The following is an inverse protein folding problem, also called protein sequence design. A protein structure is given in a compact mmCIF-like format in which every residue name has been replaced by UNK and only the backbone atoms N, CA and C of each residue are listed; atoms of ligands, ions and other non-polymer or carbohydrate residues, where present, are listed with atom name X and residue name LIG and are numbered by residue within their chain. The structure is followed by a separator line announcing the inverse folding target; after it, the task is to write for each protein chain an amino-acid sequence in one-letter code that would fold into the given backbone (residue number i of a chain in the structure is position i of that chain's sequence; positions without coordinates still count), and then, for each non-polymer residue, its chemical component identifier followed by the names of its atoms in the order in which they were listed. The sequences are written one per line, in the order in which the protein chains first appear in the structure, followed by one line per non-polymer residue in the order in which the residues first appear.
data_IF_546366543831
#
_entry.id   IF_546366543831
#
_cell.length_a   1.000
_cell.length_b   1.000
_cell.length_c   1.000
_cell.angle_alpha   90.00
_cell.angle_beta   90.00
_cell.angle_gamma   90.00
#
_symmetry.space_group_name_H-M   'P 1'
#
loop_
_entity.id
_entity.type
_entity.pdbx_description
1 polymer ?
#
# COMPACT_ATOMS: atom_id res chain seq x y z
N UNK A 1 -35.43 32.97 -62.37
CA UNK A 1 -35.22 32.10 -61.41
C UNK A 1 -33.62 32.43 -60.96
N UNK A 2 -34.32 31.86 -59.16
CA UNK A 2 -33.36 32.57 -58.17
C UNK A 2 -32.31 31.52 -58.04
N UNK A 3 -31.20 32.58 -57.19
CA UNK A 3 -29.76 32.20 -57.10
C UNK A 3 -29.85 31.47 -55.52
N UNK A 4 -28.18 30.97 -55.48
CA UNK A 4 -27.64 30.51 -54.04
C UNK A 4 -26.94 28.83 -54.29
N UNK A 5 -25.62 29.02 -54.67
CA UNK A 5 -24.85 29.18 -53.85
C UNK A 5 -24.80 27.89 -52.54
N UNK A 6 -24.28 26.76 -52.74
CA UNK A 6 -23.46 26.15 -51.62
C UNK A 6 -21.79 25.40 -51.94
N UNK A 7 -20.87 25.70 -51.27
CA UNK A 7 -20.03 25.40 -51.15
C UNK A 7 -19.66 24.31 -50.52
N UNK A 8 -18.73 23.13 -50.92
CA UNK A 8 -18.16 22.18 -49.70
C UNK A 8 -16.91 21.82 -50.70
N UNK A 9 -15.73 22.88 -49.97
CA UNK A 9 -14.54 21.87 -50.38
C UNK A 9 -14.25 21.24 -48.84
N UNK A 10 -12.73 20.32 -48.55
CA UNK A 10 -12.61 19.37 -48.27
C UNK A 10 -12.40 19.22 -47.23
N UNK A 11 -12.98 17.82 -46.03
CA UNK A 11 -12.74 17.66 -44.62
C UNK A 11 -11.57 17.25 -44.21
N UNK A 12 -10.89 18.06 -43.72
CA UNK A 12 -9.66 17.48 -42.70
C UNK A 12 -10.31 17.23 -41.08
N UNK A 13 -10.32 16.52 -40.96
CA UNK A 13 -10.32 16.21 -39.61
C UNK A 13 -9.70 15.02 -38.66
N UNK A 14 -8.62 15.38 -38.35
CA UNK A 14 -8.17 14.11 -37.53
C UNK A 14 -8.32 13.37 -35.99
N UNK A 15 -8.11 12.47 -36.06
CA UNK A 15 -8.29 11.79 -34.47
C UNK A 15 -9.42 11.30 -34.39
N UNK A 16 -9.10 9.42 -34.57
CA UNK A 16 -10.03 8.38 -33.86
C UNK A 16 -9.02 7.34 -33.58
N UNK A 17 -8.22 7.66 -32.87
CA UNK A 17 -7.31 7.25 -31.76
C UNK A 17 -7.42 6.93 -30.36
N UNK A 18 -8.25 7.69 -29.83
CA UNK A 18 -8.41 7.53 -28.10
C UNK A 18 -9.48 6.82 -27.90
N UNK A 19 -10.50 6.76 -28.12
CA UNK A 19 -11.38 5.25 -27.67
C UNK A 19 -11.21 4.19 -27.75
N UNK A 20 -10.29 3.41 -28.79
CA UNK A 20 -10.25 2.07 -28.80
C UNK A 20 -9.45 1.45 -27.25
N UNK A 21 -8.51 2.03 -27.28
CA UNK A 21 -7.33 1.62 -25.90
C UNK A 21 -7.92 1.65 -24.40
N UNK A 22 -9.19 2.34 -24.40
CA UNK A 22 -9.81 2.14 -22.89
C UNK A 22 -10.85 0.91 -22.82
N UNK A 23 -11.46 0.73 -24.01
CA UNK A 23 -12.57 -0.31 -24.17
C UNK A 23 -11.67 -1.79 -24.44
N UNK A 24 -10.53 -2.11 -25.08
CA UNK A 24 -9.68 -3.31 -24.75
C UNK A 24 -9.11 -3.64 -22.91
N UNK A 25 -8.85 -2.47 -22.74
CA UNK A 25 -8.23 -2.71 -21.67
C UNK A 25 -9.19 -2.84 -20.51
N UNK A 26 -10.64 -2.61 -20.62
CA UNK A 26 -11.50 -2.86 -19.85
C UNK A 26 -12.39 -4.29 -19.97
N UNK A 27 -12.41 -4.88 -21.15
CA UNK A 27 -12.64 -6.34 -21.45
C UNK A 27 -11.46 -7.20 -20.92
N UNK A 28 -10.05 -6.59 -20.97
CA UNK A 28 -9.19 -7.73 -20.79
C UNK A 28 -9.36 -7.87 -19.65
N UNK A 29 -9.01 -6.60 -18.42
CA UNK A 29 -9.73 -6.69 -17.00
C UNK A 29 -11.11 -7.69 -16.92
N UNK A 30 -11.92 -7.33 -16.86
CA UNK A 30 -12.97 -8.02 -17.04
C UNK A 30 -13.26 -9.68 -16.88
N UNK A 31 -12.06 -10.05 -18.25
CA UNK A 31 -12.00 -11.51 -18.88
C UNK A 31 -10.50 -12.11 -17.55
N UNK A 32 -9.77 -11.33 -16.78
CA UNK A 32 -8.77 -11.91 -16.12
C UNK A 32 -9.71 -11.78 -14.72
N UNK A 33 -10.85 -11.46 -14.28
CA UNK A 33 -11.48 -11.63 -13.19
C UNK A 33 -12.65 -12.45 -13.14
N UNK A 34 -12.84 -13.60 -14.26
CA UNK A 34 -14.39 -14.95 -14.37
C UNK A 34 -13.38 -15.98 -13.58
N UNK A 35 -13.66 -16.34 -12.83
CA UNK A 35 -14.30 -17.07 -11.53
C UNK A 35 -14.11 -18.47 -12.36
N UNK A 36 -14.41 -18.51 -13.37
CA UNK A 36 -14.48 -19.89 -14.16
C UNK A 36 -13.57 -20.23 -14.93
N UNK A 37 -12.12 -19.36 -15.04
CA UNK A 37 -11.29 -19.38 -15.61
C UNK A 37 -9.92 -19.60 -15.13
N UNK A 38 -9.06 -21.28 -15.16
CA UNK A 38 -8.54 -21.81 -14.30
C UNK A 38 -6.57 -20.89 -14.40
N UNK A 39 -6.93 -19.80 -15.74
CA UNK A 39 -5.54 -18.91 -15.89
C UNK A 39 -5.91 -17.65 -15.52
N UNK A 40 -7.33 -16.59 -15.27
CA UNK A 40 -7.67 -15.91 -14.21
C UNK A 40 -7.29 -16.50 -12.86
N UNK A 41 -7.31 -17.24 -12.25
CA UNK A 41 -7.04 -17.76 -10.69
C UNK A 41 -5.01 -17.75 -10.75
N UNK A 42 -4.86 -17.87 -11.89
CA UNK A 42 -3.20 -18.16 -11.58
C UNK A 42 -2.70 -16.49 -11.52
N UNK A 43 -3.34 -16.06 -12.53
CA UNK A 43 -2.96 -14.73 -12.89
C UNK A 43 -3.75 -13.79 -11.53
N UNK A 44 -4.34 -13.91 -10.81
CA UNK A 44 -4.32 -13.50 -9.65
C UNK A 44 -3.99 -13.61 -8.62
N UNK A 45 -3.48 -14.92 -8.42
CA UNK A 45 -2.52 -15.38 -7.35
C UNK A 45 -1.23 -14.88 -7.27
N UNK A 46 -0.84 -14.98 -8.78
CA UNK A 46 0.30 -13.74 -8.84
C UNK A 46 0.19 -12.35 -8.46
N UNK A 47 -0.80 -11.70 -9.09
CA UNK A 47 -1.04 -10.38 -8.46
C UNK A 47 -1.16 -10.07 -7.19
N UNK A 48 -1.77 -10.80 -6.25
CA UNK A 48 -2.04 -11.15 -5.16
C UNK A 48 -0.86 -11.26 -4.13
N UNK A 49 -0.12 -12.62 -5.03
CA UNK A 49 1.94 -12.45 -4.33
C UNK A 49 2.34 -11.46 -4.43
N UNK A 50 1.96 -10.65 -5.83
CA UNK A 50 3.28 -9.22 -5.90
C UNK A 50 2.77 -8.31 -5.20
N UNK A 51 1.71 -7.92 -4.97
CA UNK A 51 1.01 -6.97 -3.93
C UNK A 51 1.71 -7.06 -2.33
N UNK A 52 1.64 -8.62 -2.15
CA UNK A 52 1.82 -9.05 -0.87
C UNK A 52 3.43 -8.88 -0.81
N UNK A 53 4.08 -8.88 -1.13
CA UNK A 53 5.56 -8.39 -1.38
C UNK A 53 5.89 -7.42 -1.45
N UNK A 54 5.21 -6.43 -2.23
CA UNK A 54 4.94 -4.91 -2.31
C UNK A 54 4.53 -4.14 -0.78
N UNK A 55 3.94 -5.29 -0.04
CA UNK A 55 3.49 -4.86 1.00
C UNK A 55 4.34 -4.90 1.86
N UNK A 56 5.10 -6.00 2.27
CA UNK A 56 6.39 -6.35 2.95
C UNK A 56 7.58 -5.78 2.95
N UNK A 57 8.11 -4.76 1.61
CA UNK A 57 8.80 -3.91 1.60
C UNK A 57 8.45 -2.84 1.82
N UNK A 58 7.10 -2.41 1.81
CA UNK A 58 6.67 -1.15 2.56
C UNK A 58 7.12 -1.11 4.42
N UNK A 59 6.21 -2.61 4.72
CA UNK A 59 6.72 -2.39 6.15
C UNK A 59 7.90 -2.67 6.60
N UNK A 60 8.65 -3.16 6.15
CA UNK A 60 10.36 -3.46 6.29
C UNK A 60 10.96 -1.63 6.36
N UNK A 61 10.34 -0.83 5.49
CA UNK A 61 10.56 0.98 5.22
C UNK A 61 10.43 1.54 6.35
N UNK A 62 8.92 0.99 6.26
CA UNK A 62 8.02 1.69 8.17
C UNK A 62 8.97 1.65 9.26
N UNK A 63 9.56 -0.03 9.54
CA UNK A 63 10.14 -0.46 11.11
C UNK A 63 11.27 0.33 10.64
N UNK A 64 12.21 0.35 9.72
CA UNK A 64 13.62 1.00 9.58
C UNK A 64 13.73 2.99 9.98
N UNK A 65 12.42 3.31 9.28
CA UNK A 65 11.57 4.49 9.68
C UNK A 65 12.20 4.95 11.18
N UNK A 66 11.02 3.95 11.83
CA UNK A 66 10.66 4.08 13.55
C UNK A 66 11.78 3.88 14.36
N UNK A 67 12.74 2.83 14.13
CA UNK A 67 14.13 2.34 14.47
C UNK A 67 14.89 3.74 14.53
N UNK A 68 15.18 4.25 13.23
CA UNK A 68 16.27 5.18 12.85
C UNK A 68 15.76 6.23 13.97
N UNK A 69 14.42 6.81 13.89
CA UNK A 69 13.78 8.11 14.50
C UNK A 69 13.92 7.89 16.10
N UNK A 70 13.34 6.67 16.39
CA UNK A 70 13.79 6.46 17.97
C UNK A 70 15.38 6.90 18.22
N UNK A 71 16.37 6.17 17.65
CA UNK A 71 18.05 6.19 17.85
C UNK A 71 18.39 7.54 17.73
N UNK A 72 18.29 7.97 16.13
CA UNK A 72 18.62 9.49 16.55
C UNK A 72 17.95 10.76 16.99
N UNK A 73 16.62 10.50 17.56
CA UNK A 73 16.49 11.51 18.74
C UNK A 73 17.06 10.76 20.48
N UNK A 74 17.53 10.12 20.27
CA UNK A 74 18.32 9.19 21.55
C UNK A 74 17.16 9.04 22.33
N UNK A 75 15.54 8.37 21.99
CA UNK A 75 14.54 7.63 23.00
C UNK A 75 14.97 6.92 23.42
N UNK A 76 15.10 5.51 22.25
CA UNK A 76 16.03 4.64 22.85
C UNK A 76 17.46 4.44 22.52
N UNK A 77 18.04 3.69 23.20
CA UNK A 77 19.58 3.19 23.61
C UNK A 77 19.55 2.02 22.34
N UNK A 78 20.56 1.82 21.40
CA UNK A 78 20.42 1.01 20.11
C UNK A 78 19.53 -0.81 20.52
N UNK A 79 20.33 -1.62 21.93
CA UNK A 79 19.83 -2.72 22.61
C UNK A 79 18.02 -2.09 22.44
N UNK A 80 17.64 -1.39 22.91
CA UNK A 80 15.82 -1.43 23.28
C UNK A 80 15.23 -0.96 21.64
N UNK A 81 15.92 -0.51 21.01
CA UNK A 81 15.89 -0.24 19.44
C UNK A 81 15.88 -1.78 19.15
N UNK A 82 16.79 -2.51 19.12
CA UNK A 82 16.64 -3.94 18.57
C UNK A 82 15.75 -5.09 19.54
N UNK A 83 15.41 -4.90 20.55
CA UNK A 83 13.96 -5.30 21.56
C UNK A 83 12.68 -4.67 21.09
N UNK A 84 12.96 -3.64 20.42
CA UNK A 84 11.47 -2.95 19.39
C UNK A 84 11.51 -3.61 18.47
N UNK A 85 12.40 -3.45 17.75
CA UNK A 85 11.55 -4.51 16.51
C UNK A 85 11.78 -5.77 16.25
N UNK A 86 12.98 -6.66 17.23
CA UNK A 86 11.74 -8.15 18.20
C UNK A 86 10.58 -8.08 18.02
N UNK A 87 9.69 -7.13 18.90
CA UNK A 87 8.61 -6.87 19.63
C UNK A 87 7.36 -6.85 18.33
N UNK A 88 7.96 -6.08 17.05
CA UNK A 88 7.24 -5.78 15.55
C UNK A 88 6.95 -7.28 15.45
N UNK A 89 8.21 -7.96 14.97
CA UNK A 89 8.14 -8.90 13.84
C UNK A 89 7.40 -10.74 14.41
N UNK A 90 7.54 -10.30 16.22
CA UNK A 90 6.50 -10.99 16.55
C UNK A 90 4.65 -11.05 16.47
N UNK A 91 4.57 -9.39 16.50
CA UNK A 91 3.61 -8.94 16.18
C UNK A 91 2.76 -9.19 15.27
N UNK A 92 3.31 -8.95 14.21
CA UNK A 92 3.52 -9.38 12.63
C UNK A 92 3.00 -10.72 12.28
N UNK A 93 3.71 -11.46 13.13
CA UNK A 93 3.88 -13.21 12.43
C UNK A 93 2.33 -13.48 13.23
N UNK A 94 2.10 -12.57 14.71
CA UNK A 94 0.76 -12.51 15.33
C UNK A 94 -0.77 -12.35 14.91
N UNK A 95 -0.03 -11.44 14.02
CA UNK A 95 -1.52 -10.70 12.93
C UNK A 95 -1.56 -11.13 11.75
N UNK A 96 -0.74 -12.15 11.13
CA UNK A 96 -0.84 -12.95 9.65
C UNK A 96 -0.41 -11.97 8.69
N UNK A 97 0.54 -11.09 9.32
CA UNK A 97 1.28 -9.86 8.05
C UNK A 97 0.34 -9.18 8.08
N UNK A 98 -0.74 -9.07 8.19
CA UNK A 98 -1.92 -8.02 8.65
C UNK A 98 -1.38 -6.74 8.89
N UNK A 99 -0.96 -5.72 8.44
CA UNK A 99 -0.62 -4.24 8.78
C UNK A 99 -1.76 -3.29 9.76
N UNK A 100 -2.82 -3.57 9.65
CA UNK A 100 -3.81 -2.55 10.61
C UNK A 100 -3.57 -3.71 11.57
N UNK A 101 -4.08 -4.81 11.73
CA UNK A 101 -3.99 -5.96 13.20
C UNK A 101 -2.41 -5.72 13.71
N UNK A 102 -2.07 -5.80 13.27
CA UNK A 102 -0.65 -6.06 13.72
C UNK A 102 0.33 -4.31 14.48
N UNK A 103 -0.12 -3.36 13.87
CA UNK A 103 0.11 -2.29 14.25
C UNK A 103 -0.58 -2.07 16.23
N UNK A 104 -1.81 -2.17 16.36
CA UNK A 104 -2.31 -2.06 17.94
C UNK A 104 -1.48 -2.87 18.41
N UNK A 105 -1.25 -3.71 18.27
CA UNK A 105 -1.04 -5.52 18.48
C UNK A 105 0.85 -4.64 19.51
N UNK A 106 1.30 -4.47 18.11
CA UNK A 106 3.30 -3.80 18.20
C UNK A 106 3.31 -2.90 19.37
N UNK A 107 2.22 -1.70 19.16
CA UNK A 107 2.20 -0.72 20.57
C UNK A 107 2.17 -1.23 21.60
N UNK A 108 1.16 -1.79 22.16
CA UNK A 108 1.00 -2.40 23.25
C UNK A 108 1.86 -3.64 24.09
N UNK A 109 2.05 -3.96 22.97
CA UNK A 109 3.16 -4.94 23.58
C UNK A 109 4.82 -4.14 23.81
N UNK A 110 5.03 -3.17 22.86
CA UNK A 110 6.13 -2.21 23.50
C UNK A 110 5.98 -1.33 24.32
N UNK A 111 4.73 -0.43 24.59
CA UNK A 111 4.20 -0.03 25.85
C UNK A 111 4.31 -0.66 27.13
N UNK A 112 4.08 -2.45 27.18
CA UNK A 112 4.43 -3.61 27.98
C UNK A 112 5.48 -3.15 28.13
N UNK A 113 6.58 -3.45 27.02
CA UNK A 113 7.81 -4.23 27.53
C UNK A 113 8.90 -3.01 27.92
N UNK A 114 8.25 -1.10 27.77
CA UNK A 114 9.42 -0.54 28.35
C UNK A 114 8.35 0.52 29.36
N UNK A 115 7.42 -0.24 29.56
CA UNK A 115 6.40 0.58 30.74
C UNK A 115 6.91 1.30 31.93
N UNK A 116 8.47 1.17 32.28
CA UNK A 116 9.11 1.84 33.21
C UNK A 116 10.28 2.58 32.99
N UNK A 117 10.35 2.70 31.45
CA UNK A 117 11.24 3.40 30.94
C UNK A 117 10.78 4.53 30.03
N UNK A 118 9.71 4.34 29.29
CA UNK A 118 9.70 5.33 27.96
C UNK A 118 7.96 5.12 27.98
N UNK A 119 7.25 5.90 29.31
CA UNK A 119 5.82 5.84 29.66
C UNK A 119 4.65 6.19 28.30
N UNK A 120 5.66 7.59 27.47
CA UNK A 120 4.91 8.07 26.42
C UNK A 120 5.14 7.17 24.72
N UNK A 121 5.43 5.97 24.83
CA UNK A 121 5.83 5.36 24.05
C UNK A 121 4.84 5.49 22.73
N UNK A 122 3.23 5.21 23.32
CA UNK A 122 2.06 5.10 22.84
C UNK A 122 1.69 6.72 22.17
N UNK A 123 2.10 7.55 22.56
CA UNK A 123 2.01 8.73 21.85
C UNK A 123 3.08 9.07 21.06
N UNK A 124 4.19 8.66 21.14
CA UNK A 124 5.39 8.69 20.40
C UNK A 124 5.26 7.96 18.99
N UNK A 125 4.39 6.70 19.48
CA UNK A 125 4.46 6.11 17.88
C UNK A 125 3.42 6.37 16.98
N UNK A 126 2.25 7.07 17.83
CA UNK A 126 1.04 7.73 16.56
C UNK A 126 1.67 8.71 15.91
N UNK A 127 2.74 9.99 16.34
CA UNK A 127 3.49 10.53 15.98
C UNK A 127 4.26 10.37 14.79
N UNK A 128 4.91 9.39 14.98
CA UNK A 128 5.90 8.89 14.29
C UNK A 128 5.43 8.27 13.05
N UNK A 129 4.33 7.34 12.91
CA UNK A 129 3.29 6.96 11.86
C UNK A 129 2.44 8.01 11.17
N UNK A 130 2.14 9.11 11.95
CA UNK A 130 1.62 10.70 11.73
C UNK A 130 2.75 10.66 10.11
N UNK A 131 4.16 11.15 10.76
CA UNK A 131 5.13 11.39 10.00
C UNK A 131 5.61 10.63 9.18
N UNK A 132 5.72 9.35 9.54
CA UNK A 132 5.40 8.43 8.24
C UNK A 132 4.94 8.51 6.90
N UNK A 133 3.36 8.55 7.52
CA UNK A 133 2.10 8.78 6.48
C UNK A 133 2.54 10.35 5.86
N UNK A 134 3.03 11.01 6.16
CA UNK A 134 2.94 12.50 5.53
C UNK A 134 3.97 11.88 4.60
N UNK A 135 5.44 11.68 5.09
CA UNK A 135 6.79 12.02 4.23
C UNK A 135 6.99 10.77 3.84
N UNK A 136 6.11 9.71 3.35
CA UNK A 136 6.41 8.35 3.10
C UNK A 136 5.00 8.07 2.44
N UNK A 137 3.88 8.80 1.83
CA UNK A 137 2.56 8.28 0.92
C UNK A 137 2.47 7.38 0.64
N UNK A 138 3.51 7.59 -0.43
CA UNK A 138 3.31 6.31 -1.82
C UNK A 138 3.66 5.02 -1.57
N UNK A 139 4.38 4.68 -0.63
CA UNK A 139 5.02 3.61 0.67
C UNK A 139 4.00 2.95 1.60
N UNK A 140 3.15 4.45 2.28
CA UNK A 140 2.47 4.09 3.55
C UNK A 140 0.91 3.75 2.70
N UNK A 141 0.22 3.86 1.64
CA UNK A 141 -0.37 3.27 1.13
C UNK A 141 -0.40 1.55 1.26
N UNK A 142 0.45 1.33 0.78
CA UNK A 142 0.89 -0.02 0.53
C UNK A 142 0.87 -1.03 2.05
N UNK A 143 1.03 -0.32 2.74
CA UNK A 143 0.76 -0.26 4.19
C UNK A 143 -0.42 -1.89 4.45
N UNK A 144 -1.45 -0.87 4.05
CA UNK A 144 -2.79 -1.36 4.07
C UNK A 144 -3.22 -2.46 3.30
N UNK A 145 -2.52 -3.03 2.63
CA UNK A 145 -2.67 -4.40 2.00
C UNK A 145 -3.85 -5.56 3.00
N UNK A 146 -4.89 -5.73 1.86
CA UNK A 146 -5.79 -7.10 2.45
C UNK A 146 -5.48 -7.97 1.45
N UNK A 147 -5.98 -9.30 1.75
CA UNK A 147 -6.11 -10.52 1.10
C UNK A 147 -7.78 -10.09 0.83
N UNK A 148 -8.29 -10.03 -0.42
CA UNK A 148 -9.43 -9.85 -0.78
C UNK A 148 -9.74 -11.63 -1.18
N UNK A 149 -10.25 -11.93 -0.49
CA UNK A 149 -11.30 -13.39 -0.52
C UNK A 149 -12.11 -13.23 -1.48
N UNK A 150 -12.04 -12.73 -2.76
CA UNK A 150 -13.56 -13.08 -3.75
C UNK A 150 -13.98 -14.19 -3.45
N UNK A 151 -15.26 -14.05 -2.96
CA UNK A 151 -16.43 -15.18 -2.69
C UNK A 151 -17.26 -15.41 -3.54
#
# INVERSE_FOLDING_TARGET
MEADFQSESPGHSTTSNECCIRLDSQKTKDAYLNKNNKLSNQTYAEQQAWEFLQQRDAMRKFLRFMFRSTIDTKYFTEDQAIRMRDIWWKSDRDAQSNFTRGRPLFKNRTMTEFAKTHKDFGTKFEKLTDDYYYYHYSLAEKLNWTLVAEY
#
